data_IF_336123923830
#
_entry.id   IF_336123923830
#
_cell.length_a   1.000
_cell.length_b   1.000
_cell.length_c   1.000
_cell.angle_alpha   90.00
_cell.angle_beta   90.00
_cell.angle_gamma   90.00
#
_symmetry.space_group_name_H-M   'P 1'
#
loop_
_entity.id
_entity.type
_entity.pdbx_description
1 polymer ?
#
# COMPACT_ATOMS: atom_id res chain seq x y z
N UNK A 1 37.56 -54.45 -20.03
CA UNK A 1 38.92 -54.12 -19.03
C UNK A 1 39.77 -52.75 -19.61
N UNK A 2 39.83 -52.07 -19.31
CA UNK A 2 40.46 -51.50 -18.32
C UNK A 2 40.26 -50.37 -16.90
N UNK A 3 40.87 -50.94 -15.72
CA UNK A 3 40.39 -50.20 -14.50
C UNK A 3 41.13 -48.75 -14.50
N UNK A 4 41.11 -47.85 -14.03
CA UNK A 4 41.45 -47.57 -12.73
C UNK A 4 40.85 -45.97 -12.23
N UNK A 5 41.04 -45.59 -11.11
CA UNK A 5 40.10 -45.47 -9.91
C UNK A 5 41.21 -43.78 -9.35
N UNK A 6 40.27 -43.58 -8.50
CA UNK A 6 40.50 -42.04 -7.32
C UNK A 6 41.56 -40.78 -8.30
N UNK A 7 40.60 -39.68 -8.16
CA UNK A 7 40.70 -39.05 -6.94
C UNK A 7 39.36 -37.48 -6.94
N UNK A 8 39.06 -37.73 -5.44
CA UNK A 8 38.32 -36.76 -5.05
C UNK A 8 38.39 -35.53 -4.96
N UNK A 9 38.24 -34.22 -5.10
CA UNK A 9 38.40 -33.00 -4.27
C UNK A 9 37.40 -31.92 -4.53
N UNK A 10 36.26 -31.96 -3.59
CA UNK A 10 35.98 -30.53 -3.32
C UNK A 10 36.81 -29.29 -2.99
N UNK A 11 36.54 -28.37 -3.21
CA UNK A 11 36.53 -27.12 -2.33
C UNK A 11 35.28 -26.89 -1.41
N UNK A 12 35.52 -26.87 -0.01
CA UNK A 12 34.75 -25.92 0.68
C UNK A 12 35.12 -25.19 1.40
N UNK A 13 35.00 -23.90 1.63
CA UNK A 13 34.98 -22.86 2.39
C UNK A 13 33.80 -21.58 2.66
N UNK A 14 32.79 -22.21 3.63
CA UNK A 14 32.30 -21.77 4.69
C UNK A 14 32.86 -19.70 5.08
N UNK A 15 31.91 -19.25 5.22
CA UNK A 15 32.76 -17.92 6.11
C UNK A 15 31.57 -16.74 5.85
N UNK A 16 30.25 -16.80 5.97
CA UNK A 16 29.38 -15.39 6.02
C UNK A 16 28.27 -15.61 6.67
N UNK A 17 27.87 -15.82 8.02
CA UNK A 17 27.03 -16.60 8.77
C UNK A 17 27.42 -16.12 10.29
N UNK A 18 27.72 -14.92 10.85
CA UNK A 18 27.62 -14.25 12.46
C UNK A 18 28.67 -12.76 11.94
N UNK A 19 27.24 -12.02 11.89
CA UNK A 19 26.78 -10.10 11.94
C UNK A 19 25.86 -9.84 12.36
N UNK A 20 25.16 -10.43 13.07
CA UNK A 20 23.93 -10.01 13.62
C UNK A 20 23.79 -11.01 15.30
N UNK A 21 24.23 -10.31 15.97
CA UNK A 21 24.22 -10.43 17.25
C UNK A 21 24.87 -9.84 18.00
N UNK A 22 24.50 -8.33 18.29
CA UNK A 22 25.21 -7.26 19.49
C UNK A 22 24.67 -5.72 19.10
N UNK A 23 23.68 -6.03 18.91
CA UNK A 23 23.32 -4.47 20.05
C UNK A 23 21.89 -3.70 20.40
N UNK A 24 21.92 -4.64 22.09
CA UNK A 24 20.82 -3.67 22.59
C UNK A 24 22.26 -3.42 23.66
N UNK A 25 21.26 -2.19 24.28
CA UNK A 25 22.28 -1.35 25.68
C UNK A 25 22.84 0.11 25.00
N UNK A 26 21.76 1.22 25.01
CA UNK A 26 21.93 2.26 25.27
C UNK A 26 21.38 3.23 25.91
N UNK A 27 20.63 3.39 27.04
CA UNK A 27 20.61 3.98 27.97
C UNK A 27 19.81 5.49 27.82
N UNK A 28 18.69 5.27 28.56
CA UNK A 28 17.76 6.74 28.56
C UNK A 28 18.10 7.72 28.92
N UNK A 29 17.73 9.19 28.68
CA UNK A 29 17.52 10.61 29.21
C UNK A 29 16.19 11.14 29.66
N UNK A 30 16.34 11.25 30.47
CA UNK A 30 14.79 11.84 31.04
C UNK A 30 14.34 13.54 30.70
N UNK A 31 13.40 13.49 30.08
CA UNK A 31 12.68 15.47 30.07
C UNK A 31 11.51 15.00 30.99
N UNK A 32 11.58 15.70 31.80
CA UNK A 32 10.48 16.01 32.83
C UNK A 32 9.52 17.47 32.48
N UNK A 33 8.30 16.85 32.48
CA UNK A 33 7.18 18.73 32.19
C UNK A 33 6.21 17.59 32.78
N UNK A 34 5.54 18.29 34.09
CA UNK A 34 4.44 17.92 35.18
C UNK A 34 3.33 18.36 34.27
N UNK A 35 2.15 17.75 34.33
CA UNK A 35 0.51 18.32 34.55
C UNK A 35 -0.04 17.81 35.85
N UNK A 36 -0.34 18.99 36.66
CA UNK A 36 -0.97 18.28 38.01
C UNK A 36 -2.34 18.17 37.77
N UNK A 37 -2.61 16.98 38.59
CA UNK A 37 -3.85 16.45 38.70
C UNK A 37 -4.88 17.36 39.92
N UNK A 38 -6.40 17.75 39.36
CA UNK A 38 -7.05 18.49 39.93
C UNK A 38 -8.24 16.84 39.82
N UNK A 39 -8.68 16.33 40.86
CA UNK A 39 -9.74 15.58 40.73
C UNK A 39 -11.29 16.63 41.19
N UNK A 40 -12.15 16.31 40.60
CA UNK A 40 -13.25 17.21 40.58
C UNK A 40 -14.54 15.99 40.36
N UNK A 41 -15.56 15.46 41.66
CA UNK A 41 -16.15 14.14 41.07
C UNK A 41 -17.54 14.44 40.11
N UNK A 42 -17.96 13.78 40.09
CA UNK A 42 -18.77 13.61 39.10
C UNK A 42 -19.44 12.29 38.60
N UNK A 43 -20.22 11.80 39.24
CA UNK A 43 -21.21 10.67 39.03
C UNK A 43 -22.56 10.39 37.95
N UNK A 44 -22.75 10.05 37.26
CA UNK A 44 -23.78 9.92 36.22
C UNK A 44 -23.46 8.33 35.49
N UNK A 45 -23.74 7.07 35.59
CA UNK A 45 -24.09 6.14 35.13
C UNK A 45 -25.31 6.94 33.83
N UNK A 46 -24.89 6.11 32.84
CA UNK A 46 -25.62 5.66 31.29
C UNK A 46 -25.35 4.96 30.30
N UNK A 47 -26.09 3.91 30.32
CA UNK A 47 -25.92 2.15 29.80
C UNK A 47 -25.51 3.02 28.22
N UNK A 48 -24.01 3.17 27.46
CA UNK A 48 -24.06 3.05 26.32
C UNK A 48 -23.73 1.39 25.72
N UNK A 49 -24.60 1.19 25.40
CA UNK A 49 -24.58 -0.31 24.74
C UNK A 49 -22.57 -0.14 24.50
N UNK A 50 -22.42 -1.73 24.64
CA UNK A 50 -21.33 -2.23 23.43
C UNK A 50 -21.57 -2.05 22.46
N UNK A 51 -21.31 -0.92 21.99
CA UNK A 51 -21.22 -0.74 20.88
C UNK A 51 -19.76 -1.20 20.19
N UNK A 52 -19.72 -2.64 20.27
CA UNK A 52 -18.77 -3.12 19.36
C UNK A 52 -18.01 -1.75 18.67
N UNK A 53 -17.04 -1.08 18.95
CA UNK A 53 -15.30 -0.33 18.16
C UNK A 53 -15.01 -1.33 17.95
N UNK A 54 -15.43 -1.87 16.31
CA UNK A 54 -14.24 -2.56 15.40
C UNK A 54 -14.00 -1.15 15.45
N UNK A 55 -12.88 -0.74 16.00
CA UNK A 55 -12.38 0.41 15.31
C UNK A 55 -11.31 0.06 13.83
N UNK A 56 -12.57 -0.11 12.84
CA UNK A 56 -11.88 -0.54 11.79
C UNK A 56 -11.10 0.51 11.23
N UNK A 57 -9.38 0.02 11.15
CA UNK A 57 -8.56 0.46 10.78
C UNK A 57 -8.65 0.60 8.91
N UNK A 58 -8.09 1.37 8.40
CA UNK A 58 -8.21 1.62 6.98
C UNK A 58 -7.29 0.34 6.45
N UNK A 59 -8.41 0.13 5.45
CA UNK A 59 -7.72 -1.72 4.29
C UNK A 59 -7.14 -0.73 3.54
N UNK A 60 -6.00 -1.78 3.18
CA UNK A 60 -5.12 -1.37 1.81
C UNK A 60 -5.40 -2.14 0.94
N UNK A 61 -5.91 -2.01 -0.36
CA UNK A 61 -5.88 -2.87 -0.83
C UNK A 61 -5.11 -2.74 -2.41
N UNK A 62 -4.08 -3.44 -3.04
CA UNK A 62 -3.17 -3.63 -3.90
C UNK A 62 -3.85 -4.60 -4.81
N UNK A 63 -3.95 -3.42 -6.41
CA UNK A 63 -4.31 -4.32 -7.59
C UNK A 63 -3.82 -3.82 -9.12
N UNK A 64 -4.06 -4.10 -10.11
CA UNK A 64 -3.68 -3.68 -11.62
C UNK A 64 -4.78 -2.58 -11.58
N UNK A 65 -4.80 -1.79 -12.73
CA UNK A 65 -5.71 -0.55 -13.08
C UNK A 65 -7.44 -1.37 -13.20
N UNK A 66 -7.47 -2.37 -13.77
CA UNK A 66 -8.56 -3.50 -14.38
C UNK A 66 -9.34 -3.69 -12.95
N UNK A 67 -8.30 -4.47 -12.17
CA UNK A 67 -8.90 -5.10 -10.73
C UNK A 67 -9.24 -3.65 -9.79
N UNK A 68 -8.84 -2.61 -9.73
CA UNK A 68 -9.06 -1.60 -8.67
C UNK A 68 -10.23 -0.78 -8.78
N UNK A 69 -10.39 -0.64 -10.98
CA UNK A 69 -11.95 -0.28 -11.31
C UNK A 69 -13.21 -1.07 -10.87
N UNK A 70 -12.77 -2.12 -10.82
CA UNK A 70 -14.31 -3.02 -10.48
C UNK A 70 -14.54 -3.29 -9.03
N UNK A 71 -13.22 -3.26 -7.93
CA UNK A 71 -13.51 -2.75 -6.65
C UNK A 71 -13.62 -1.78 -6.16
N UNK A 72 -13.61 -0.82 -6.80
CA UNK A 72 -14.07 0.47 -6.08
C UNK A 72 -15.61 0.52 -6.53
N UNK A 73 -16.15 -0.38 -7.40
CA UNK A 73 -17.88 -0.59 -7.71
C UNK A 73 -18.60 -1.57 -6.56
N UNK A 74 -17.63 -2.28 -6.93
CA UNK A 74 -18.24 -3.18 -5.50
C UNK A 74 -17.98 -3.10 -4.41
N UNK A 75 -17.26 -2.40 -3.95
CA UNK A 75 -16.83 -1.84 -2.21
C UNK A 75 -17.58 -0.25 -2.12
N UNK A 76 -18.44 0.55 -2.97
CA UNK A 76 -18.77 1.59 -3.45
C UNK A 76 -19.82 2.13 -2.14
N UNK A 77 -20.17 1.01 -1.60
CA UNK A 77 -21.16 0.93 0.28
C UNK A 77 -20.47 1.32 1.45
N UNK A 78 -18.58 1.05 1.27
CA UNK A 78 -18.61 1.57 2.11
C UNK A 78 -17.62 2.45 2.05
N UNK A 79 -17.43 4.05 2.92
CA UNK A 79 -16.90 4.99 3.43
C UNK A 79 -15.42 5.51 2.53
N UNK A 80 -15.54 5.88 1.22
CA UNK A 80 -14.38 6.08 0.68
C UNK A 80 -12.96 6.21 1.35
N UNK A 81 -13.18 7.11 2.64
CA UNK A 81 -11.95 7.15 3.76
C UNK A 81 -11.38 5.95 4.44
N UNK A 82 -12.27 4.97 4.51
CA UNK A 82 -11.93 3.50 4.83
C UNK A 82 -11.03 3.04 3.94
N UNK A 83 -11.13 2.87 2.69
CA UNK A 83 -10.17 2.72 1.64
C UNK A 83 -9.44 3.04 0.88
N UNK A 84 -7.73 2.92 1.46
CA UNK A 84 -6.68 3.39 0.31
C UNK A 84 -6.16 1.35 -0.69
N UNK A 85 -6.06 2.49 -1.94
CA UNK A 85 -5.91 1.40 -3.14
C UNK A 85 -4.48 1.86 -3.39
N UNK A 86 -3.25 0.65 -3.30
CA UNK A 86 -2.12 0.87 -4.50
C UNK A 86 -2.38 0.14 -5.99
N UNK A 87 -2.90 1.24 -6.62
CA UNK A 87 -2.69 0.50 -7.70
C UNK A 87 -1.54 0.45 -8.62
N UNK A 88 -0.90 -0.59 -9.52
CA UNK A 88 -0.10 -0.97 -10.31
C UNK A 88 -0.81 -0.45 -11.68
N UNK A 89 0.39 0.07 -12.72
CA UNK A 89 -0.12 0.20 -14.09
C UNK A 89 1.20 0.78 -14.32
N UNK A 90 0.78 1.38 -16.17
CA UNK A 90 1.79 1.97 -17.09
C UNK A 90 1.57 3.21 -16.70
N UNK A 91 2.16 4.20 -16.41
CA UNK A 91 1.90 5.73 -16.64
C UNK A 91 1.97 6.01 -18.50
N UNK A 92 0.93 7.22 -18.06
CA UNK A 92 0.98 7.78 -19.47
C UNK A 92 1.19 9.29 -19.58
N UNK A 93 1.02 9.98 -20.53
CA UNK A 93 1.38 11.45 -20.08
C UNK A 93 0.52 12.13 -19.12
N UNK A 94 2.03 13.08 -18.39
CA UNK A 94 1.49 13.84 -17.57
C UNK A 94 0.95 15.28 -17.58
N UNK A 95 0.10 15.82 -17.38
CA UNK A 95 -0.54 16.84 -17.87
C UNK A 95 -1.05 18.02 -16.45
N UNK A 96 -0.88 19.02 -16.34
CA UNK A 96 -0.90 20.28 -15.30
C UNK A 96 -2.74 20.72 -15.10
N UNK A 97 -3.44 20.18 -13.90
CA UNK A 97 -4.44 20.30 -14.42
C UNK A 97 -4.79 22.04 -14.04
N UNK A 98 -6.44 21.84 -14.06
CA UNK A 98 -6.76 23.56 -13.57
C UNK A 98 -6.31 24.20 -12.38
N UNK A 99 -5.62 23.88 -11.79
CA UNK A 99 -4.48 24.17 -10.55
C UNK A 99 -3.41 23.87 -10.65
N UNK A 100 -1.96 24.87 -10.51
CA UNK A 100 -1.00 25.23 -10.60
C UNK A 100 -0.29 23.84 -10.04
N UNK A 101 -1.00 23.65 -8.65
CA UNK A 101 -0.66 22.55 -8.03
C UNK A 101 -1.06 21.07 -8.51
N UNK A 102 -1.64 20.85 -9.41
CA UNK A 102 -2.82 19.39 -9.62
C UNK A 102 -1.87 19.24 -10.88
N UNK A 103 -1.06 17.75 -10.96
CA UNK A 103 -0.44 17.11 -11.79
C UNK A 103 -1.73 15.72 -12.10
N UNK A 104 -2.14 15.80 -13.36
CA UNK A 104 -2.81 15.06 -13.84
C UNK A 104 -2.33 13.85 -14.95
N UNK A 105 -2.63 12.61 -14.57
CA UNK A 105 -2.34 11.80 -15.28
C UNK A 105 -3.27 10.02 -15.78
N UNK A 106 -2.83 9.10 -16.49
CA UNK A 106 -3.43 8.30 -16.63
C UNK A 106 -2.45 7.07 -16.40
N UNK A 107 -3.17 6.18 -15.53
CA UNK A 107 -2.74 4.82 -15.52
C UNK A 107 -3.43 3.91 -16.53
N UNK A 108 -2.85 3.07 -16.91
CA UNK A 108 -3.44 1.84 -17.97
C UNK A 108 -2.84 0.41 -17.51
N UNK A 109 -3.59 -0.81 -17.97
CA UNK A 109 -2.58 -1.90 -17.79
C UNK A 109 -2.39 -2.18 -19.46
N UNK A 110 -1.42 -3.32 -18.76
CA UNK A 110 -0.21 -3.57 -20.07
C UNK A 110 -1.43 -3.93 -21.55
N UNK A 111 -2.81 -4.56 -21.19
CA UNK A 111 -3.55 -4.55 -22.22
C UNK A 111 -4.17 -3.28 -22.43
N UNK A 112 -4.07 -1.83 -22.04
CA UNK A 112 -4.58 -0.78 -22.57
C UNK A 112 -6.03 -0.60 -22.68
N UNK A 113 -6.89 -1.50 -21.91
CA UNK A 113 -8.05 -1.53 -21.99
C UNK A 113 -8.55 -0.69 -21.22
N UNK A 114 -8.14 -0.75 -20.11
CA UNK A 114 -8.84 0.14 -18.68
C UNK A 114 -8.12 1.03 -18.39
N UNK A 115 -8.24 2.19 -17.81
CA UNK A 115 -7.59 3.23 -17.74
C UNK A 115 -8.35 3.91 -16.38
N UNK A 116 -7.50 4.87 -15.40
CA UNK A 116 -7.80 4.92 -14.10
C UNK A 116 -7.25 7.07 -14.29
N UNK A 117 -7.77 7.52 -13.93
CA UNK A 117 -7.62 9.07 -14.17
C UNK A 117 -6.97 9.41 -12.85
N UNK A 118 -5.88 9.70 -12.41
CA UNK A 118 -4.82 9.75 -11.23
C UNK A 118 -4.57 11.33 -11.17
N UNK A 119 -4.77 11.70 -9.82
CA UNK A 119 -4.62 13.23 -9.62
C UNK A 119 -3.71 13.47 -8.43
N UNK A 120 -2.40 14.11 -8.73
CA UNK A 120 -1.44 14.20 -7.44
C UNK A 120 -1.84 15.92 -7.26
N UNK A 121 -1.69 16.32 -5.92
CA UNK A 121 -1.47 17.15 -5.06
C UNK A 121 0.13 18.15 -4.74
N UNK A 122 0.40 18.94 -5.56
CA UNK A 122 1.78 19.72 -5.58
C UNK A 122 1.89 20.70 -4.26
N UNK A 123 1.07 20.29 -2.86
CA UNK A 123 0.78 21.32 -2.08
C UNK A 123 1.88 21.07 -0.36
N UNK A 124 2.28 20.14 -0.57
CA UNK A 124 3.52 19.63 0.41
C UNK A 124 4.72 19.29 0.03
N UNK A 125 4.64 18.51 -1.38
CA UNK A 125 5.58 18.05 -1.96
C UNK A 125 5.31 18.06 -3.39
N UNK A 126 6.88 17.95 -3.92
CA UNK A 126 6.73 17.43 -5.57
C UNK A 126 6.09 16.17 -6.29
N UNK A 127 5.50 16.00 -7.07
CA UNK A 127 5.35 15.19 -7.60
C UNK A 127 6.65 14.01 -8.13
N UNK A 128 7.11 12.95 -7.53
CA UNK A 128 8.21 12.15 -8.30
C UNK A 128 7.99 12.37 -10.17
N UNK A 129 9.83 12.82 -10.77
CA UNK A 129 9.84 12.97 -12.74
C UNK A 129 9.77 11.20 -12.48
N UNK A 130 9.04 10.84 -13.24
CA UNK A 130 8.42 9.48 -13.42
C UNK A 130 8.54 10.34 -15.29
N UNK A 131 9.02 8.81 -16.24
CA UNK A 131 8.92 9.32 -17.85
C UNK A 131 7.42 8.89 -17.95
N UNK A 132 7.11 8.80 -19.05
CA UNK A 132 5.99 8.33 -19.89
C UNK A 132 6.42 6.71 -20.02
N UNK A 133 5.00 6.24 -20.04
CA UNK A 133 5.53 4.17 -20.14
C UNK A 133 6.16 3.43 -19.19
N UNK A 134 6.26 4.46 -18.00
CA UNK A 134 6.93 3.68 -16.81
C UNK A 134 6.02 3.19 -15.52
N UNK A 135 6.37 1.42 -15.32
CA UNK A 135 5.54 0.79 -14.84
C UNK A 135 5.78 0.97 -13.24
N UNK A 136 4.35 1.83 -12.62
CA UNK A 136 4.21 2.57 -11.42
C UNK A 136 3.52 1.64 -10.78
N UNK A 137 3.88 2.02 -9.31
CA UNK A 137 2.68 2.11 -7.99
C UNK A 137 2.02 2.86 -7.68
N UNK A 138 0.51 3.66 -7.51
CA UNK A 138 0.09 4.87 -7.09
C UNK A 138 -0.46 4.37 -5.63
N UNK A 139 -0.38 4.58 -4.77
CA UNK A 139 -1.40 4.79 -3.47
C UNK A 139 -1.83 5.89 -3.63
N UNK A 140 -3.48 6.00 -3.10
CA UNK A 140 -4.71 6.77 -3.27
C UNK A 140 -5.90 6.04 -2.70
N UNK A 141 -6.67 7.39 -2.86
CA UNK A 141 -8.50 6.85 -2.75
C UNK A 141 -9.25 7.04 -3.87
N UNK A 142 -10.35 6.59 -4.26
CA UNK A 142 -11.03 6.37 -5.33
C UNK A 142 -12.19 7.71 -5.03
N UNK A 143 -11.85 8.79 -5.73
CA UNK A 143 -12.92 9.74 -5.81
C UNK A 143 -13.46 9.82 -7.06
N UNK A 144 -14.92 9.39 -6.84
CA UNK A 144 -15.78 9.01 -8.10
C UNK A 144 -15.26 7.86 -8.49
N UNK A 145 -16.25 7.61 -10.13
CA UNK A 145 -15.64 6.83 -10.95
C UNK A 145 -14.78 7.00 -11.54
N UNK A 146 -13.54 5.55 -11.54
CA UNK A 146 -12.52 5.83 -12.24
C UNK A 146 -11.26 7.26 -11.90
N UNK A 147 -11.77 7.84 -10.93
CA UNK A 147 -10.49 8.55 -10.40
C UNK A 147 -9.75 8.70 -8.93
N UNK A 148 -8.63 8.27 -9.20
CA UNK A 148 -7.60 7.95 -8.01
C UNK A 148 -7.08 9.56 -8.04
N UNK A 149 -7.12 9.85 -6.33
CA UNK A 149 -6.60 10.59 -6.05
C UNK A 149 -5.27 9.80 -5.09
N UNK A 150 -4.25 10.37 -5.20
CA UNK A 150 -2.71 10.13 -5.21
C UNK A 150 -2.18 10.55 -4.19
N UNK A 151 -1.84 9.82 -3.04
CA UNK A 151 -0.67 10.35 -2.01
C UNK A 151 0.78 9.91 -2.71
N UNK A 152 0.96 8.96 -3.18
CA UNK A 152 2.12 8.80 -3.29
C UNK A 152 2.24 7.59 -4.78
N UNK A 153 3.41 7.92 -5.57
CA UNK A 153 4.17 7.57 -6.66
C UNK A 153 5.42 7.10 -6.24
N UNK A 154 5.74 5.63 -6.99
CA UNK A 154 7.23 5.11 -7.36
C UNK A 154 7.00 4.62 -8.50
N UNK A 155 8.38 4.25 -8.53
CA UNK A 155 8.59 3.30 -9.66
C UNK A 155 8.44 2.14 -9.49
N UNK A 156 8.25 1.22 -10.44
CA UNK A 156 8.63 -0.42 -9.91
C UNK A 156 9.50 -0.78 -11.22
N UNK A 157 10.24 -1.98 -11.00
CA UNK A 157 10.83 -2.34 -11.89
C UNK A 157 9.72 -3.35 -12.31
N UNK A 158 9.88 -3.59 -13.34
CA UNK A 158 8.96 -4.54 -14.24
C UNK A 158 9.01 -6.46 -13.47
N UNK A 159 10.10 -6.64 -13.18
CA UNK A 159 10.48 -7.75 -12.55
C UNK A 159 9.51 -8.47 -11.18
N UNK A 160 9.13 -7.14 -10.79
CA UNK A 160 8.25 -7.35 -9.39
C UNK A 160 6.65 -7.28 -10.11
N UNK A 161 6.30 -7.22 -11.27
CA UNK A 161 5.11 -7.48 -11.72
C UNK A 161 4.42 -8.78 -10.77
N UNK A 162 5.33 -10.06 -11.08
CA UNK A 162 4.73 -11.57 -10.56
C UNK A 162 4.23 -11.26 -8.78
N UNK A 163 5.35 -10.45 -8.29
CA UNK A 163 5.05 -10.15 -6.62
C UNK A 163 3.59 -9.50 -6.04
N UNK A 164 3.29 -8.53 -7.16
CA UNK A 164 2.15 -7.71 -6.90
C UNK A 164 0.87 -8.34 -7.66
N UNK A 165 1.12 -9.22 -8.59
CA UNK A 165 -0.04 -10.36 -9.24
C UNK A 165 -0.85 -11.05 -7.85
N UNK A 166 0.51 -11.32 -6.97
CA UNK A 166 0.05 -12.26 -5.97
C UNK A 166 -0.31 -11.92 -5.07
N UNK A 167 -0.28 -10.56 -4.55
CA UNK A 167 -0.50 -9.72 -3.38
C UNK A 167 -1.49 -9.26 -4.06
N UNK A 168 -2.57 -9.24 -5.25
CA UNK A 168 -3.16 -9.06 -5.82
C UNK A 168 -5.14 -9.53 -5.78
N UNK A 169 -4.04 -10.67 -5.84
CA UNK A 169 -4.98 -11.94 -5.80
C UNK A 169 -5.68 -12.03 -4.14
N UNK A 170 -4.45 -12.27 -3.15
CA UNK A 170 -4.78 -12.17 -2.10
C UNK A 170 -5.92 -10.91 -1.42
N UNK A 171 -5.44 -9.96 -2.14
CA UNK A 171 -6.61 -8.91 -2.17
C UNK A 171 -7.99 -8.71 -2.23
N UNK A 172 -8.10 -10.04 -3.59
CA UNK A 172 -9.18 -10.34 -4.48
C UNK A 172 -10.31 -10.75 -3.24
N UNK A 173 -9.58 -12.02 -2.81
CA UNK A 173 -9.70 -13.05 -1.42
C UNK A 173 -10.29 -12.22 -0.39
N UNK A 174 -9.70 -11.33 0.54
CA UNK A 174 -10.40 -10.25 1.08
C UNK A 174 -11.16 -8.90 0.96
N UNK A 175 -11.54 -8.91 -0.51
CA UNK A 175 -12.84 -8.36 -0.99
C UNK A 175 -14.00 -9.09 -1.11
N UNK A 176 -14.05 -10.56 -1.43
CA UNK A 176 -15.41 -11.01 -1.34
C UNK A 176 -15.30 -11.85 0.23
N UNK A 177 -14.60 -11.75 0.76
CA UNK A 177 -14.99 -11.90 2.29
C UNK A 177 -15.59 -10.68 2.85
N UNK A 178 -15.08 -9.79 2.57
CA UNK A 178 -16.06 -8.31 2.80
C UNK A 178 -17.28 -8.27 2.29
N UNK A 179 -17.49 -8.88 1.18
CA UNK A 179 -18.61 -8.44 0.40
C UNK A 179 -19.53 -9.60 0.99
N UNK A 180 -18.86 -10.72 1.60
CA UNK A 180 -20.13 -11.76 2.06
C UNK A 180 -20.70 -11.37 3.35
N UNK A 181 -19.74 -11.07 4.23
CA UNK A 181 -19.99 -10.27 5.05
C UNK A 181 -20.84 -9.38 5.63
N UNK A 182 -20.88 -8.16 4.44
CA UNK A 182 -21.41 -6.99 4.08
C UNK A 182 -23.04 -7.78 3.66
N UNK A 183 -23.15 -9.34 3.22
CA UNK A 183 -24.79 -9.63 3.30
C UNK A 183 -25.17 -10.01 3.92
N UNK A 184 -24.61 -10.25 5.14
CA UNK A 184 -25.15 -10.78 6.09
C UNK A 184 -25.74 -10.19 7.45
#
# INVERSE_FOLDING_TARGET
>A
MDKNNLFNRQPGCSKQSQLYAQREQRTSVPLSVSSTSKTDDGNKDNNHSNIAVINEGKKLLVGSVDQVVHWSQMLSFLEKTKILYQVYGFMDSIMTGSRKCEKIFCLRNEQKISRIVCVFYEIDRKMPEVPKGTFVLCTGHIKGKNKLQIFTIRELPEDNKNSFSRISLACQWAINDILIYSRV
#
